data_IF_612705963820
#
_entry.id   IF_612705963820
#
_cell.length_a   1.000
_cell.length_b   1.000
_cell.length_c   1.000
_cell.angle_alpha   90.00
_cell.angle_beta   90.00
_cell.angle_gamma   90.00
#
_symmetry.space_group_name_H-M   'P 1'
#
loop_
_entity.id
_entity.type
_entity.pdbx_description
1 polymer ?
#
# COMPACT_ATOMS: atom_id res chain seq x y z
N UNK A 1 -20.89 29.14 -31.40
CA UNK A 1 -21.11 28.41 -30.91
C UNK A 1 -20.11 27.47 -29.83
N UNK A 2 -19.29 28.35 -29.12
CA UNK A 2 -18.32 27.77 -28.52
C UNK A 2 -18.38 26.77 -27.12
N UNK A 3 -18.05 25.32 -27.54
CA UNK A 3 -18.00 24.62 -26.00
C UNK A 3 -16.34 24.94 -25.39
N UNK A 4 -16.34 25.54 -24.81
CA UNK A 4 -14.97 25.50 -23.57
C UNK A 4 -15.14 25.60 -22.49
N UNK A 5 -15.94 24.71 -21.71
CA UNK A 5 -15.87 25.26 -20.13
C UNK A 5 -16.11 23.70 -19.26
N UNK A 6 -15.98 22.94 -20.12
CA UNK A 6 -15.97 21.23 -19.68
C UNK A 6 -14.57 20.75 -19.54
N UNK A 7 -13.36 21.06 -19.70
CA UNK A 7 -12.18 20.75 -19.50
C UNK A 7 -11.78 20.92 -18.02
N UNK A 8 -12.16 22.61 -17.64
CA UNK A 8 -11.36 23.12 -16.31
C UNK A 8 -12.13 22.59 -14.91
N UNK A 9 -13.38 21.72 -15.31
CA UNK A 9 -14.13 21.33 -13.67
C UNK A 9 -13.92 19.89 -13.95
N UNK A 10 -13.41 19.41 -14.24
CA UNK A 10 -13.15 17.68 -14.16
C UNK A 10 -11.81 17.82 -13.87
N UNK A 11 -11.15 18.20 -13.34
CA UNK A 11 -9.46 17.98 -13.23
C UNK A 11 -9.76 18.88 -11.63
N UNK A 12 -10.37 19.63 -11.15
CA UNK A 12 -10.46 19.91 -10.04
C UNK A 12 -11.11 18.78 -8.78
N UNK A 13 -12.32 18.26 -9.68
CA UNK A 13 -13.25 17.38 -8.98
C UNK A 13 -11.86 16.02 -8.97
N UNK A 14 -11.07 15.69 -9.52
CA UNK A 14 -10.64 14.81 -9.77
C UNK A 14 -9.20 14.40 -8.44
N UNK A 15 -8.59 16.17 -8.53
CA UNK A 15 -7.65 16.63 -7.42
C UNK A 15 -8.09 16.14 -6.12
N UNK A 16 -9.68 16.85 -6.07
CA UNK A 16 -10.21 16.99 -4.79
C UNK A 16 -10.33 15.53 -3.93
N UNK A 17 -11.06 14.73 -5.38
CA UNK A 17 -11.59 13.67 -4.71
C UNK A 17 -10.12 12.38 -4.74
N UNK A 18 -9.27 12.44 -5.27
CA UNK A 18 -7.42 11.95 -4.85
C UNK A 18 -7.19 12.48 -2.98
N UNK A 19 -7.26 13.59 -2.94
CA UNK A 19 -6.78 14.12 -1.82
C UNK A 19 -7.85 13.53 -0.79
N UNK A 20 -9.29 13.56 -0.86
CA UNK A 20 -10.13 12.94 -0.16
C UNK A 20 -9.57 11.51 0.74
N UNK A 21 -9.33 10.90 -0.80
CA UNK A 21 -8.63 9.23 0.02
C UNK A 21 -7.37 9.23 0.37
N UNK A 22 -6.70 10.31 0.13
CA UNK A 22 -5.31 10.41 0.49
C UNK A 22 -5.06 11.01 1.97
N UNK A 23 -6.86 11.80 2.62
CA UNK A 23 -6.87 11.79 4.06
C UNK A 23 -7.52 10.27 4.23
N UNK A 24 -8.17 9.59 3.54
CA UNK A 24 -9.03 8.21 4.44
C UNK A 24 -7.08 7.54 5.38
N UNK A 25 -6.84 7.89 6.07
CA UNK A 25 -5.71 7.29 6.72
C UNK A 25 -5.86 5.87 7.25
N UNK A 26 -6.84 5.79 7.87
CA UNK A 26 -7.54 4.34 7.73
C UNK A 26 -7.36 3.44 6.46
N UNK A 27 -7.95 4.08 5.40
CA UNK A 27 -8.41 3.06 4.28
C UNK A 27 -6.41 2.97 3.88
N UNK A 28 -5.79 4.01 4.38
CA UNK A 28 -4.32 3.98 3.94
C UNK A 28 -3.21 2.48 4.26
N UNK A 29 -3.41 3.06 5.46
CA UNK A 29 -3.38 2.02 6.72
C UNK A 29 -3.31 0.74 6.50
N UNK A 30 -4.65 -0.08 6.25
CA UNK A 30 -5.13 -1.14 5.67
C UNK A 30 -4.68 -1.65 4.34
N UNK A 31 -4.79 -0.92 3.29
CA UNK A 31 -4.04 -1.33 2.06
C UNK A 31 -2.60 -1.84 2.20
N UNK A 32 -2.11 -1.04 2.98
CA UNK A 32 -0.37 -0.85 3.56
C UNK A 32 0.46 -1.98 4.12
N UNK A 33 -1.26 -2.51 5.26
CA UNK A 33 -1.29 -3.63 6.33
C UNK A 33 -1.29 -5.12 5.17
N UNK A 34 -2.27 -5.13 4.51
CA UNK A 34 -2.24 -6.06 3.61
C UNK A 34 -0.99 -6.25 2.48
N UNK A 35 -0.58 -4.90 1.59
CA UNK A 35 0.17 -5.53 0.72
C UNK A 35 1.90 -5.96 1.09
N UNK A 36 2.04 -5.45 2.60
CA UNK A 36 3.17 -5.67 3.16
C UNK A 36 2.34 -7.42 3.73
N UNK A 37 1.87 -8.04 4.00
CA UNK A 37 1.13 -9.25 4.52
C UNK A 37 1.50 -10.10 2.98
N UNK A 38 1.50 -9.55 2.17
CA UNK A 38 1.19 -10.67 1.43
C UNK A 38 2.55 -10.19 0.47
N UNK A 39 3.58 -9.61 0.85
CA UNK A 39 5.03 -9.44 0.48
C UNK A 39 5.97 -10.52 0.82
N UNK A 40 5.69 -10.91 2.43
CA UNK A 40 5.88 -11.12 3.10
C UNK A 40 5.77 -12.65 2.91
N UNK A 41 4.96 -12.95 2.57
CA UNK A 41 4.44 -14.61 2.70
C UNK A 41 5.02 -14.80 1.40
N UNK A 42 4.95 -14.01 0.17
CA UNK A 42 5.65 -14.42 -1.00
C UNK A 42 7.30 -14.64 -0.88
N UNK A 43 7.88 -13.75 -0.06
CA UNK A 43 8.93 -13.67 -0.05
C UNK A 43 9.86 -15.08 0.86
N UNK A 44 9.04 -15.46 1.35
CA UNK A 44 8.59 -16.47 2.58
C UNK A 44 8.45 -17.89 1.86
N UNK A 45 7.49 -17.92 1.20
CA UNK A 45 7.78 -18.78 -0.12
C UNK A 45 8.53 -19.30 -1.23
N UNK A 46 9.30 -17.86 -1.30
CA UNK A 46 10.10 -18.41 -2.37
C UNK A 46 11.56 -18.89 -1.58
N UNK A 47 12.09 -18.54 -0.53
CA UNK A 47 12.81 -18.47 0.12
C UNK A 47 13.72 -17.15 -0.33
N UNK A 48 13.00 -15.80 -0.07
CA UNK A 48 14.03 -14.79 -0.33
C UNK A 48 13.62 -13.82 1.25
N UNK A 49 14.93 -13.48 1.52
CA UNK A 49 15.18 -12.49 2.60
C UNK A 49 14.44 -11.42 2.41
N UNK A 50 13.99 -10.75 3.39
CA UNK A 50 13.54 -9.49 3.40
C UNK A 50 14.05 -8.51 4.25
N UNK A 51 14.51 -6.93 3.84
CA UNK A 51 15.20 -6.16 4.88
C UNK A 51 14.10 -6.18 6.32
N UNK A 52 14.45 -5.81 7.55
CA UNK A 52 14.07 -5.36 8.50
C UNK A 52 14.95 -4.24 9.18
N UNK A 53 14.33 -3.32 9.93
CA UNK A 53 14.96 -3.03 11.03
C UNK A 53 14.46 -3.38 12.43
N UNK A 54 15.85 -3.89 12.78
CA UNK A 54 16.45 -4.04 13.90
C UNK A 54 17.50 -3.52 14.46
N UNK A 55 17.19 -3.22 15.77
CA UNK A 55 18.38 -2.76 16.73
C UNK A 55 19.48 -1.41 16.28
N UNK A 56 18.44 -0.41 15.67
CA UNK A 56 18.96 0.48 14.86
C UNK A 56 19.76 0.70 13.52
N UNK A 57 19.89 -0.61 13.14
CA UNK A 57 20.15 -1.36 11.29
C UNK A 57 19.20 -1.75 10.95
N UNK A 58 19.44 -2.10 9.41
CA UNK A 58 19.04 -2.64 8.35
C UNK A 58 19.80 -4.38 8.07
N UNK A 59 18.46 -5.20 8.65
CA UNK A 59 19.40 -6.87 9.04
C UNK A 59 18.33 -7.25 7.91
N UNK A 60 18.72 -8.91 6.85
CA UNK A 60 18.03 -9.18 5.92
C UNK A 60 17.65 -10.94 6.63
N UNK A 61 16.33 -10.42 6.68
CA UNK A 61 15.95 -11.99 7.34
C UNK A 61 15.12 -12.87 5.92
N UNK A 62 15.33 -14.24 6.27
CA UNK A 62 14.31 -15.15 5.59
C UNK A 62 12.63 -14.91 6.43
N UNK A 63 11.73 -14.33 6.69
CA UNK A 63 10.62 -14.11 6.64
C UNK A 63 9.81 -15.59 7.07
N UNK A 64 9.44 -15.99 8.10
CA UNK A 64 8.49 -17.11 8.19
C UNK A 64 7.05 -16.84 7.93
N UNK A 65 6.43 -17.83 7.50
CA UNK A 65 4.86 -17.66 6.85
C UNK A 65 4.17 -18.32 8.63
N UNK A 66 3.55 -17.58 9.88
CA UNK A 66 2.87 -17.57 10.57
C UNK A 66 1.39 -18.28 9.29
N UNK A 67 1.44 -19.21 10.09
CA UNK A 67 0.35 -19.56 9.70
C UNK A 67 -1.37 -19.35 10.53
N UNK A 68 -2.12 -18.50 9.87
CA UNK A 68 -3.28 -17.78 10.66
C UNK A 68 -4.63 -18.47 10.90
N UNK A 69 -4.40 -20.08 10.87
CA UNK A 69 -5.03 -20.79 10.81
C UNK A 69 -6.84 -20.81 10.77
N UNK A 70 -6.66 -19.80 9.70
CA UNK A 70 -7.60 -19.93 9.13
C UNK A 70 -8.25 -21.08 8.11
N UNK A 71 -8.97 -22.03 9.26
CA UNK A 71 -9.96 -22.96 8.45
C UNK A 71 -11.15 -22.51 7.54
#
# INVERSE_FOLDING_TARGET
MIKKNESVNQSESDSSAITARLLDFAKIEQVLNEVARKTVQEHARAGRKIPVWRDGQVVWILPEIEDDGEK
#
